data_IF_976047323495
#
_entry.id   IF_976047323495
#
_cell.length_a   1.000
_cell.length_b   1.000
_cell.length_c   1.000
_cell.angle_alpha   90.00
_cell.angle_beta   90.00
_cell.angle_gamma   90.00
#
_symmetry.space_group_name_H-M   'P 1'
#
loop_
_entity.id
_entity.type
_entity.pdbx_description
1 polymer ?
#
# COMPACT_ATOMS: atom_id res chain seq x y z
N UNK A 1 -21.51 0.10 -3.26
CA UNK A 1 -21.58 -0.40 -4.10
C UNK A 1 -21.27 -0.87 -4.50
N UNK A 2 -21.65 -1.36 -4.57
CA UNK A 2 -21.99 -2.05 -5.18
C UNK A 2 -21.21 -2.79 -6.05
N UNK A 3 -21.42 -2.54 -6.48
CA UNK A 3 -20.78 -2.67 -7.41
C UNK A 3 -19.40 -2.90 -7.47
N UNK A 4 -19.36 -2.83 -6.82
CA UNK A 4 -18.21 -3.17 -6.02
C UNK A 4 -17.72 -4.08 -6.52
N UNK A 5 -18.97 -4.85 -5.85
CA UNK A 5 -18.73 -6.25 -5.54
C UNK A 5 -18.00 -6.82 -6.67
N UNK A 6 -18.77 -6.95 -7.58
CA UNK A 6 -18.63 -7.67 -8.73
C UNK A 6 -17.61 -7.31 -9.26
N UNK A 7 -16.63 -7.02 -9.37
CA UNK A 7 -15.59 -7.36 -10.03
C UNK A 7 -14.86 -7.21 -9.70
N UNK A 8 -14.81 -7.48 -8.24
CA UNK A 8 -14.06 -8.65 -7.70
C UNK A 8 -14.16 -10.19 -7.95
N UNK A 9 -15.19 -10.49 -8.35
CA UNK A 9 -15.27 -11.71 -8.96
C UNK A 9 -14.52 -12.04 -9.75
N UNK A 10 -14.69 -11.47 -11.23
CA UNK A 10 -14.65 -11.52 -12.12
C UNK A 10 -13.07 -11.53 -12.19
N UNK A 11 -12.40 -11.26 -11.68
CA UNK A 11 -11.43 -10.92 -11.45
C UNK A 11 -10.70 -11.83 -11.36
N UNK A 12 -11.07 -12.51 -10.09
CA UNK A 12 -10.63 -13.85 -9.73
C UNK A 12 -10.75 -14.71 -10.48
N UNK A 13 -11.16 -15.05 -11.05
CA UNK A 13 -11.35 -15.89 -12.06
C UNK A 13 -10.05 -15.93 -12.99
N UNK A 14 -9.91 -15.03 -13.35
CA UNK A 14 -9.47 -14.73 -14.33
C UNK A 14 -7.83 -15.74 -14.28
N UNK A 15 -7.73 -15.55 -14.85
CA UNK A 15 -6.14 -16.58 -15.63
C UNK A 15 -5.68 -15.81 -14.70
N UNK A 16 -5.79 -15.04 -14.55
CA UNK A 16 -4.24 -14.18 -13.76
C UNK A 16 -3.81 -14.97 -13.01
N UNK A 17 -4.76 -16.15 -12.22
CA UNK A 17 -4.11 -16.91 -11.10
C UNK A 17 -2.80 -17.77 -12.18
N UNK A 18 -3.15 -18.20 -13.06
CA UNK A 18 -2.19 -19.42 -13.80
C UNK A 18 -0.80 -18.23 -13.95
N UNK A 19 -0.65 -16.84 -14.33
CA UNK A 19 -0.25 -16.08 -14.77
C UNK A 19 0.35 -16.02 -13.69
N UNK A 20 0.56 -15.88 -12.31
CA UNK A 20 0.57 -15.57 -11.26
C UNK A 20 1.57 -16.62 -10.57
N UNK A 21 0.95 -17.80 -10.78
CA UNK A 21 1.80 -19.18 -10.47
C UNK A 21 3.11 -19.39 -11.49
N UNK A 22 3.12 -18.52 -12.50
CA UNK A 22 4.10 -18.72 -13.45
C UNK A 22 5.38 -17.51 -13.04
N UNK A 23 4.87 -16.31 -12.83
CA UNK A 23 5.84 -15.97 -12.15
C UNK A 23 6.05 -15.68 -10.57
N UNK A 24 6.00 -16.42 -9.96
CA UNK A 24 5.93 -16.69 -8.76
C UNK A 24 6.85 -18.28 -8.30
N UNK A 25 8.18 -17.69 -7.82
CA UNK A 25 9.10 -18.15 -7.35
C UNK A 25 9.55 -18.19 -5.93
N UNK A 26 9.72 -19.36 -5.37
CA UNK A 26 10.15 -18.95 -3.96
C UNK A 26 10.79 -18.10 -3.55
N UNK A 27 11.68 -17.41 -4.12
CA UNK A 27 12.32 -16.13 -4.13
C UNK A 27 11.39 -15.29 -4.08
N UNK A 28 11.03 -15.31 -5.46
CA UNK A 28 10.12 -13.73 -5.69
C UNK A 28 8.72 -13.89 -4.25
N UNK A 29 8.43 -15.09 -3.68
CA UNK A 29 7.46 -15.26 -2.71
C UNK A 29 8.22 -14.77 -1.68
N UNK A 30 9.24 -14.87 -1.17
CA UNK A 30 9.84 -14.22 -0.26
C UNK A 30 9.98 -13.06 0.21
N UNK A 31 10.54 -12.41 -1.18
CA UNK A 31 10.94 -10.92 -1.16
C UNK A 31 9.26 -10.03 -0.68
N UNK A 32 8.42 -10.91 -1.51
CA UNK A 32 7.03 -10.44 -1.66
C UNK A 32 6.76 -10.06 0.00
N UNK A 33 7.07 -11.19 0.55
CA UNK A 33 6.36 -10.76 2.21
C UNK A 33 7.25 -10.30 3.09
N UNK A 34 8.22 -10.05 2.87
CA UNK A 34 9.70 -8.99 3.52
C UNK A 34 9.06 -8.01 3.19
N UNK A 35 8.82 -7.77 1.60
CA UNK A 35 8.24 -6.46 1.66
C UNK A 35 6.98 -6.03 2.27
N UNK A 36 5.92 -6.82 2.04
CA UNK A 36 5.12 -7.06 2.81
C UNK A 36 4.95 -6.28 4.32
N UNK A 37 5.83 -7.69 5.02
CA UNK A 37 5.94 -7.30 6.54
C UNK A 37 7.17 -5.66 6.55
N UNK A 38 7.60 -5.47 5.55
CA UNK A 38 8.21 -3.98 5.94
C UNK A 38 7.17 -2.89 5.88
N UNK A 39 6.44 -2.93 5.09
CA UNK A 39 4.72 -1.84 4.76
C UNK A 39 4.49 -1.96 6.18
N UNK A 40 3.53 -3.37 6.71
CA UNK A 40 3.26 -3.24 7.64
C UNK A 40 3.56 -2.83 9.41
N UNK A 41 5.21 -3.15 9.07
CA UNK A 41 5.66 -2.69 10.15
C UNK A 41 6.08 -0.66 10.24
N UNK A 42 6.56 -0.54 8.99
CA UNK A 42 6.21 1.03 8.64
C UNK A 42 5.08 1.93 9.06
N UNK A 43 3.35 1.07 8.60
CA UNK A 43 2.14 1.56 8.88
C UNK A 43 2.07 1.72 10.72
N UNK A 44 2.68 0.52 11.59
CA UNK A 44 2.25 0.66 12.86
C UNK A 44 3.28 1.76 13.43
N UNK A 45 4.67 2.02 12.57
CA UNK A 45 5.03 2.83 13.18
C UNK A 45 4.71 4.45 12.85
N UNK A 46 4.13 4.66 12.13
CA UNK A 46 3.61 5.76 11.53
C UNK A 46 2.60 6.58 12.94
N UNK A 47 2.95 7.90 13.06
CA UNK A 47 1.98 8.57 14.25
C UNK A 47 0.89 8.56 13.53
N UNK A 48 -0.14 8.66 14.87
CA UNK A 48 -1.48 8.02 14.26
C UNK A 48 -2.22 8.68 13.11
N UNK A 49 -1.98 10.37 13.16
CA UNK A 49 -2.41 10.89 12.55
C UNK A 49 -2.67 10.41 10.97
N UNK A 50 -1.32 9.85 10.27
CA UNK A 50 -0.12 9.80 9.18
C UNK A 50 -0.82 8.67 8.89
N UNK A 51 -1.26 7.44 10.08
CA UNK A 51 -1.12 6.14 10.25
C UNK A 51 -2.40 6.47 9.21
N UNK A 52 -3.88 6.68 10.23
CA UNK A 52 -5.13 6.95 9.75
C UNK A 52 -5.03 7.63 7.96
N UNK A 53 -4.34 8.82 8.02
CA UNK A 53 -4.71 9.13 6.74
C UNK A 53 -4.26 8.64 5.12
N UNK A 54 -3.72 7.52 5.33
CA UNK A 54 -2.79 6.91 4.56
C UNK A 54 -3.76 5.30 4.46
N UNK A 55 -3.97 5.29 5.57
CA UNK A 55 -4.90 3.54 5.75
C UNK A 55 -6.39 4.72 5.17
N UNK A 56 -6.72 5.78 5.42
CA UNK A 56 -8.03 5.76 4.79
C UNK A 56 -8.36 5.67 2.72
N UNK A 57 -6.74 6.38 2.43
CA UNK A 57 -6.52 6.66 1.02
C UNK A 57 -6.36 5.02 0.65
N UNK A 58 -5.18 4.87 0.90
CA UNK A 58 -4.91 3.78 0.12
C UNK A 58 -5.46 1.89 0.55
N UNK A 59 -6.07 2.04 1.23
CA UNK A 59 -6.89 0.83 1.91
C UNK A 59 -8.22 1.23 1.61
N UNK A 60 -8.86 1.96 2.01
CA UNK A 60 -10.24 2.65 2.10
C UNK A 60 -10.88 3.35 0.95
N UNK A 61 -9.87 3.78 -0.12
CA UNK A 61 -10.14 4.37 -1.31
C UNK A 61 -10.84 5.71 -1.11
N UNK A 62 -10.50 5.96 -0.27
CA UNK A 62 -11.32 7.50 0.15
C UNK A 62 -10.77 8.72 -0.73
N UNK A 63 -11.17 9.81 -0.94
CA UNK A 63 -11.10 10.96 -1.78
C UNK A 63 -10.28 11.84 -0.83
N UNK A 64 -9.37 12.45 -1.32
CA UNK A 64 -9.02 13.72 -0.35
C UNK A 64 -9.80 14.59 0.24
N UNK A 65 -11.33 14.84 -0.37
CA UNK A 65 -12.14 15.28 0.26
C UNK A 65 -12.72 15.30 1.21
N UNK A 66 -13.15 13.39 1.17
CA UNK A 66 -13.70 12.50 2.10
C UNK A 66 -12.49 12.14 3.24
N UNK A 67 -11.22 12.36 3.27
CA UNK A 67 -10.42 12.02 4.49
C UNK A 67 -10.35 12.95 4.90
N UNK A 68 -10.31 14.21 4.29
CA UNK A 68 -10.53 15.96 5.43
C UNK A 68 -11.56 15.97 5.97
N UNK A 69 -13.13 15.44 5.45
CA UNK A 69 -14.13 15.09 6.20
C UNK A 69 -13.95 14.43 7.21
N UNK A 70 -13.74 13.10 6.84
CA UNK A 70 -13.81 11.99 8.14
C UNK A 70 -12.69 12.33 9.66
N UNK A 71 -11.32 13.11 8.61
CA UNK A 71 -10.51 13.41 10.17
C UNK A 71 -10.20 15.39 10.30
N UNK A 72 -11.63 15.61 10.22
CA UNK A 72 -11.99 17.01 10.67
C UNK A 72 -10.96 17.98 10.17
N UNK A 73 -9.98 17.74 9.25
CA UNK A 73 -8.90 18.94 8.92
C UNK A 73 -8.98 19.05 7.29
N UNK A 74 -7.79 20.09 7.39
CA UNK A 74 -8.22 20.98 5.92
C UNK A 74 -7.81 19.97 4.67
N UNK A 75 -8.35 20.05 4.06
CA UNK A 75 -7.45 18.94 2.58
C UNK A 75 -5.89 19.02 2.26
N UNK A 76 -5.33 20.55 2.54
CA UNK A 76 -3.89 20.72 2.80
C UNK A 76 -3.02 19.33 3.83
N UNK A 77 -4.13 19.94 4.68
CA UNK A 77 -3.07 19.02 6.08
C UNK A 77 -3.41 17.35 5.56
N UNK A 78 -4.27 16.73 5.01
CA UNK A 78 -4.54 15.57 4.53
C UNK A 78 -3.62 15.38 3.54
N UNK A 79 -3.11 16.64 2.52
CA UNK A 79 -1.76 15.94 1.76
C UNK A 79 -0.37 15.88 2.26
N UNK A 80 -0.55 16.67 2.86
CA UNK A 80 0.63 16.32 3.73
C UNK A 80 0.90 15.39 4.32
N UNK A 81 -0.26 15.16 5.02
CA UNK A 81 -0.10 13.86 6.06
C UNK A 81 -0.09 12.33 5.46
N UNK A 82 -0.38 12.27 4.19
CA UNK A 82 -0.52 11.37 3.26
C UNK A 82 0.71 11.21 2.76
N UNK A 83 1.36 12.39 2.23
CA UNK A 83 2.90 12.39 1.92
C UNK A 83 4.13 12.29 2.67
N UNK A 84 3.83 12.59 3.94
CA UNK A 84 4.80 12.23 4.74
C UNK A 84 4.66 10.44 5.18
N UNK A 85 3.51 10.05 5.11
CA UNK A 85 3.27 8.46 5.52
C UNK A 85 3.81 7.88 4.49
N UNK A 86 3.67 8.03 3.26
CA UNK A 86 4.38 7.66 2.13
C UNK A 86 5.95 7.67 1.83
N UNK A 87 6.53 8.46 2.97
CA UNK A 87 7.67 9.29 2.56
C UNK A 87 8.50 7.96 3.75
N UNK A 88 7.94 7.60 4.63
CA UNK A 88 7.99 7.14 5.63
C UNK A 88 7.90 5.62 5.02
N UNK A 89 7.58 5.13 4.79
CA UNK A 89 7.16 3.96 4.18
C UNK A 89 8.17 3.47 3.53
N UNK A 90 7.94 4.62 2.40
CA UNK A 90 9.02 4.40 1.32
C UNK A 90 10.41 4.19 1.76
N UNK A 91 11.19 4.88 3.09
CA UNK A 91 12.35 5.10 3.34
C UNK A 91 12.51 3.62 4.24
N UNK A 92 11.54 2.95 4.41
CA UNK A 92 11.83 1.67 5.08
C UNK A 92 11.80 0.39 4.18
N UNK A 93 10.77 0.52 3.34
CA UNK A 93 11.11 -0.23 2.39
C UNK A 93 11.99 -0.48 0.92
N UNK A 94 12.75 1.03 0.52
CA UNK A 94 14.05 1.03 -0.42
C UNK A 94 15.22 0.01 -0.04
N UNK A 95 15.29 0.09 1.26
CA UNK A 95 16.58 -0.92 0.96
C UNK A 95 16.40 -2.29 0.85
N UNK A 96 15.04 -3.36 1.05
CA UNK A 96 14.74 -4.01 0.73
C UNK A 96 14.87 -4.28 -1.08
N UNK A 97 14.19 -3.22 -1.29
CA UNK A 97 14.23 -3.53 -2.72
C UNK A 97 15.74 -3.30 -3.51
N UNK A 98 16.27 -2.60 -2.95
CA UNK A 98 17.87 -2.36 -3.01
C UNK A 98 18.30 -3.77 -3.09
N UNK A 99 18.45 -4.51 -2.03
CA UNK A 99 19.26 -5.55 -1.65
C UNK A 99 18.88 -6.60 -2.69
N UNK A 100 17.34 -6.31 -2.53
CA UNK A 100 17.15 -7.53 -4.04
C UNK A 100 17.00 -7.96 -5.13
N UNK A 101 17.11 -6.54 -5.53
CA UNK A 101 17.83 -6.57 -7.09
C UNK A 101 19.18 -6.82 -7.36
N UNK A 102 19.58 -6.44 -6.40
CA UNK A 102 21.38 -6.69 -5.98
C UNK A 102 22.19 -5.32 -7.07
N UNK A 103 21.92 -4.25 -7.14
CA UNK A 103 22.49 -3.64 -8.34
C UNK A 103 21.57 -2.40 -7.45
N UNK A 104 22.13 -1.95 -7.96
CA UNK A 104 22.06 -0.23 -7.90
C UNK A 104 21.70 0.40 -9.00
N UNK A 105 20.96 0.56 -9.40
CA UNK A 105 20.47 1.43 -10.37
C UNK A 105 21.30 2.42 -10.69
#
# INVERSE_FOLDING_TARGET
GGWRGRRAEENETSPSGPELTRAATPETVLAAQEIAAAVNAAMEALPEDLRQAVTLREIEGLSYEEIATAMACPIGTVRSRIFRAREAISARVRPLLENRTGKRW
#
